data_IF_248152600844
#
_entry.id   IF_248152600844
#
_cell.length_a   1.000
_cell.length_b   1.000
_cell.length_c   1.000
_cell.angle_alpha   90.00
_cell.angle_beta   90.00
_cell.angle_gamma   90.00
#
_symmetry.space_group_name_H-M   'P 1'
#
loop_
_entity.id
_entity.type
_entity.pdbx_description
1 polymer ?
#
# COMPACT_ATOMS: atom_id res chain seq x y z
N UNK A 1 -3.75 -29.15 10.48
CA UNK A 1 -2.33 -28.51 9.77
C UNK A 1 -3.12 -27.55 8.48
N UNK A 2 -3.60 -26.15 9.27
CA UNK A 2 -3.60 -25.29 7.82
C UNK A 2 -2.56 -25.44 6.94
N UNK A 3 -2.77 -24.94 5.21
CA UNK A 3 -1.60 -25.08 4.66
C UNK A 3 -0.77 -23.97 5.00
N UNK A 4 0.66 -23.86 5.14
CA UNK A 4 1.54 -22.72 5.34
C UNK A 4 1.06 -21.77 4.00
N UNK A 5 0.82 -20.58 4.66
CA UNK A 5 0.60 -19.36 3.23
C UNK A 5 1.93 -19.49 2.43
N UNK A 6 2.01 -19.19 1.40
CA UNK A 6 3.25 -18.61 0.82
C UNK A 6 3.69 -17.77 0.91
N UNK A 7 5.07 -17.74 1.22
CA UNK A 7 5.79 -16.54 1.79
C UNK A 7 5.73 -15.34 0.87
N UNK A 8 5.05 -15.26 -0.18
CA UNK A 8 4.79 -13.72 -0.48
C UNK A 8 2.91 -12.96 -0.19
N UNK A 9 2.57 -13.57 0.65
CA UNK A 9 1.12 -14.09 1.02
C UNK A 9 1.41 -13.20 2.60
N UNK A 10 2.30 -13.70 3.22
CA UNK A 10 3.17 -13.81 4.41
C UNK A 10 3.75 -12.12 4.52
N UNK A 11 4.26 -11.34 3.66
CA UNK A 11 5.15 -10.58 3.25
C UNK A 11 3.99 -9.72 3.06
N UNK A 12 2.77 -9.42 2.06
CA UNK A 12 1.18 -9.04 1.92
C UNK A 12 0.78 -8.45 3.28
N UNK A 13 0.51 -9.50 4.00
CA UNK A 13 -0.23 -8.97 5.30
C UNK A 13 0.81 -8.50 6.31
N UNK A 14 2.33 -8.95 6.13
CA UNK A 14 2.87 -7.85 6.94
C UNK A 14 3.11 -6.40 6.71
N UNK A 15 3.18 -6.06 5.39
CA UNK A 15 3.20 -4.72 4.81
C UNK A 15 1.69 -4.22 4.75
N UNK A 16 0.54 -5.44 4.96
CA UNK A 16 -0.90 -4.81 5.51
C UNK A 16 -1.28 -4.42 6.55
N UNK A 17 -0.55 -5.21 7.69
CA UNK A 17 -0.56 -4.58 9.07
C UNK A 17 -0.34 -3.91 9.64
N UNK A 18 1.00 -3.64 9.12
CA UNK A 18 2.01 -2.30 9.73
C UNK A 18 1.45 -1.15 9.31
N UNK A 19 0.99 -1.14 8.26
CA UNK A 19 0.25 0.37 7.62
C UNK A 19 -0.92 0.25 8.47
N UNK A 20 -2.23 -0.48 8.89
CA UNK A 20 -3.30 0.16 9.38
C UNK A 20 -2.76 0.12 11.11
N UNK A 21 -1.95 -0.76 11.69
CA UNK A 21 -1.57 -0.09 12.61
C UNK A 21 -0.81 1.04 13.40
N UNK A 22 -0.09 1.71 12.40
CA UNK A 22 0.45 3.27 12.40
C UNK A 22 -0.84 3.91 12.03
N UNK A 23 -1.87 3.93 11.26
CA UNK A 23 -2.52 4.73 11.16
C UNK A 23 -3.47 4.80 12.10
N UNK A 24 -4.12 3.49 12.36
CA UNK A 24 -4.88 3.26 13.57
C UNK A 24 -4.10 3.87 15.07
N UNK A 25 -3.05 3.87 15.31
CA UNK A 25 -2.33 4.46 16.22
C UNK A 25 -2.12 6.10 16.56
N UNK A 26 -2.14 6.73 14.80
CA UNK A 26 -2.11 8.24 14.66
C UNK A 26 -3.45 8.34 15.08
N UNK A 27 -4.66 7.77 15.17
CA UNK A 27 -5.98 8.36 14.88
C UNK A 27 -6.00 8.54 16.74
N UNK A 28 -5.44 7.46 17.44
CA UNK A 28 -5.64 7.74 18.75
C UNK A 28 -4.74 9.48 19.66
N UNK A 29 -3.83 9.22 18.94
CA UNK A 29 -3.39 10.70 19.22
C UNK A 29 -3.51 11.96 18.79
N UNK A 30 -4.59 11.81 17.76
CA UNK A 30 -5.08 13.03 17.26
C UNK A 30 -6.61 13.46 17.54
N UNK A 31 -6.58 13.11 18.95
CA UNK A 31 -7.73 12.77 19.92
C UNK A 31 -9.20 13.37 19.10
N UNK A 32 -9.09 12.06 18.71
CA UNK A 32 -10.77 11.89 18.29
C UNK A 32 -11.66 12.80 16.97
N UNK A 33 -10.85 13.64 15.81
CA UNK A 33 -11.59 14.87 15.13
C UNK A 33 -11.02 14.06 13.53
N UNK A 34 -10.29 13.40 13.04
CA UNK A 34 -10.31 13.17 11.98
C UNK A 34 -11.18 11.87 11.61
N UNK A 35 -12.42 12.63 10.43
CA UNK A 35 -13.72 11.62 10.45
C UNK A 35 -13.44 9.95 10.09
N UNK A 36 -12.46 9.65 10.14
CA UNK A 36 -11.73 7.97 9.74
C UNK A 36 -11.59 7.02 10.93
N UNK A 37 -12.40 6.65 10.82
CA UNK A 37 -12.62 5.33 12.06
C UNK A 37 -11.26 4.02 11.89
N UNK A 38 -11.19 3.24 13.32
CA UNK A 38 -10.39 2.64 13.07
C UNK A 38 -10.65 1.30 11.85
N UNK A 39 -9.63 0.77 10.62
CA UNK A 39 -10.07 -0.28 10.23
C UNK A 39 -9.00 -1.43 10.67
N UNK A 40 -9.25 -2.97 10.27
CA UNK A 40 -9.35 -4.03 10.51
C UNK A 40 -8.93 -4.85 9.10
N UNK A 41 -7.61 -5.72 9.39
CA UNK A 41 -7.43 -6.05 8.30
C UNK A 41 -8.25 -7.47 7.98
N UNK A 42 -9.25 -7.18 6.90
CA UNK A 42 -9.88 -8.61 6.33
C UNK A 42 -8.74 -9.62 5.57
N UNK A 43 -8.17 -9.00 4.66
CA UNK A 43 -7.38 -10.12 3.78
C UNK A 43 -6.46 -8.61 2.86
N UNK A 44 -4.49 -9.65 3.08
CA UNK A 44 -3.58 -9.13 2.33
C UNK A 44 -4.15 -9.27 0.53
N UNK A 45 -3.78 -8.11 -0.78
CA UNK A 45 -3.94 -8.84 -1.89
C UNK A 45 -3.00 -9.34 -2.37
N UNK A 46 -2.03 -8.54 -2.96
CA UNK A 46 -0.72 -8.82 -3.32
C UNK A 46 0.51 -7.71 -2.93
N UNK A 47 1.27 -8.06 -2.72
CA UNK A 47 2.14 -6.58 -2.31
C UNK A 47 3.75 -7.24 -3.93
N UNK A 48 4.29 -5.72 -3.83
CA UNK A 48 6.10 -5.85 -3.97
C UNK A 48 6.98 -5.30 -3.74
N UNK A 49 8.16 -5.93 -3.78
CA UNK A 49 9.28 -5.37 -3.24
C UNK A 49 10.14 -4.29 -3.92
N UNK A 50 10.35 -3.08 -3.19
CA UNK A 50 11.35 -1.81 -4.18
C UNK A 50 12.38 -1.56 -3.37
N UNK A 51 13.62 -1.97 -4.06
CA UNK A 51 14.51 -1.40 -3.52
C UNK A 51 15.41 -0.28 -4.46
N UNK A 52 15.47 0.77 -3.70
CA UNK A 52 16.40 1.96 -3.95
C UNK A 52 17.83 1.77 -3.26
N UNK A 53 18.43 3.11 -3.75
CA UNK A 53 19.73 3.36 -3.40
C UNK A 53 20.09 3.70 -2.20
N UNK A 54 18.42 4.00 -1.61
CA UNK A 54 18.21 5.30 -0.09
C UNK A 54 17.35 4.55 0.87
N UNK A 55 16.85 3.30 0.63
CA UNK A 55 15.81 2.55 1.45
C UNK A 55 15.16 1.27 0.67
N UNK A 56 14.94 0.22 1.19
CA UNK A 56 13.85 -0.21 0.73
C UNK A 56 12.55 -0.12 0.74
N UNK A 57 11.20 -0.67 -0.23
CA UNK A 57 10.28 -0.28 0.00
C UNK A 57 8.84 -1.58 -0.40
N UNK A 58 7.74 -1.46 0.40
CA UNK A 58 6.62 -2.27 -0.41
C UNK A 58 5.95 -1.38 -0.47
N UNK A 59 5.21 -1.79 -1.39
CA UNK A 59 3.78 -1.98 -1.92
C UNK A 59 2.94 -3.11 -2.00
N UNK A 60 1.32 -2.69 -1.31
CA UNK A 60 0.47 -3.90 -0.95
C UNK A 60 -0.62 -3.00 -1.43
N UNK A 61 -1.33 -4.22 -1.76
CA UNK A 61 -2.72 -4.00 -1.64
C UNK A 61 -3.49 -4.72 -1.18
N UNK A 62 -4.62 -4.53 0.21
CA UNK A 62 -5.48 -4.98 0.81
C UNK A 62 -6.50 -5.14 0.81
N UNK A 63 -7.25 -5.62 1.83
CA UNK A 63 -9.08 -5.36 1.82
C UNK A 63 -9.26 -4.92 3.52
N UNK A 64 -9.78 -3.95 3.96
CA UNK A 64 -9.78 -3.46 5.49
C UNK A 64 -11.37 -3.11 5.52
N UNK A 65 -11.97 -3.16 6.33
CA UNK A 65 -13.10 -2.95 6.74
C UNK A 65 -12.99 -1.60 8.35
N UNK A 66 -14.07 -0.79 8.05
CA UNK A 66 -13.88 -0.32 9.44
C UNK A 66 -14.41 -0.76 10.69
N UNK A 67 -13.29 -0.81 11.78
CA UNK A 67 -13.96 -1.54 12.96
C UNK A 67 -15.08 -1.28 13.86
N UNK A 68 -15.90 -1.44 14.43
CA UNK A 68 -17.24 -1.56 14.91
C UNK A 68 -16.35 -0.59 15.99
N UNK A 69 -17.60 0.44 15.62
CA UNK A 69 -17.40 1.34 16.84
C UNK A 69 -19.19 1.30 17.76
N UNK A 70 -19.08 0.71 18.88
CA UNK A 70 -19.91 0.05 19.99
C UNK A 70 -21.67 0.67 19.18
N UNK A 71 -21.98 -0.48 18.87
CA UNK A 71 -23.81 -0.49 18.84
C UNK A 71 -24.46 -0.50 17.39
N UNK A 72 -23.91 -0.73 16.07
CA UNK A 72 -24.51 -0.15 15.34
C UNK A 72 -24.34 -1.48 14.47
N UNK A 73 -25.28 -2.47 13.57
CA UNK A 73 -24.58 -3.83 13.13
C UNK A 73 -24.81 -3.25 11.42
N UNK A 74 -24.82 -2.27 11.18
CA UNK A 74 -24.31 -2.18 9.82
C UNK A 74 -23.25 -2.95 9.38
N UNK A 75 -23.44 -3.43 8.46
CA UNK A 75 -22.58 -4.50 8.19
C UNK A 75 -21.70 -2.88 7.35
N UNK A 76 -20.31 -3.45 7.70
CA UNK A 76 -19.27 -2.41 7.09
C UNK A 76 -18.27 -2.98 5.65
N UNK A 77 -18.40 -1.69 5.36
CA UNK A 77 -18.04 -2.23 4.01
C UNK A 77 -16.17 -2.43 3.64
N UNK A 78 -16.14 -3.43 3.41
CA UNK A 78 -14.96 -3.71 2.96
C UNK A 78 -14.57 -3.01 1.99
N UNK A 79 -13.24 -2.02 1.89
CA UNK A 79 -12.88 -1.33 1.46
C UNK A 79 -11.14 -1.90 0.68
N UNK A 80 -10.31 -1.39 -0.61
CA UNK A 80 -9.57 -1.73 -1.47
C UNK A 80 -8.66 -0.48 -1.21
N UNK A 81 -7.27 -1.17 -0.27
CA UNK A 81 -6.32 -0.11 -0.25
C UNK A 81 -5.24 -0.52 -0.80
N UNK A 82 -4.52 0.98 -0.71
CA UNK A 82 -2.89 1.07 -1.20
C UNK A 82 -2.86 1.52 0.23
N UNK A 83 -0.97 0.66 0.27
CA UNK A 83 -0.18 1.39 0.97
C UNK A 83 1.37 1.23 0.36
N UNK A 84 2.01 2.14 1.13
CA UNK A 84 3.55 2.01 0.72
C UNK A 84 3.72 2.21 2.25
N UNK A 85 4.86 1.27 2.39
CA UNK A 85 5.48 0.71 3.62
C UNK A 85 7.51 0.90 3.38
N UNK A 86 7.58 2.19 4.59
CA UNK A 86 9.54 1.63 4.34
C UNK A 86 10.09 1.05 5.41
N UNK A 87 11.10 0.28 5.02
CA UNK A 87 12.16 -0.99 5.79
C UNK A 87 12.37 0.36 6.60
N UNK A 88 12.56 -0.31 8.11
CA UNK A 88 13.37 0.60 9.25
C UNK A 88 14.03 -0.16 9.98
N UNK A 89 14.30 -1.20 9.23
CA UNK A 89 15.01 -1.95 10.17
C UNK A 89 14.47 -3.20 10.86
N UNK A 90 13.68 -2.79 11.85
CA UNK A 90 13.31 -3.58 12.87
C UNK A 90 11.54 -4.02 12.77
N UNK A 91 11.29 -3.51 11.46
CA UNK A 91 9.84 -3.26 10.95
C UNK A 91 9.64 -2.25 9.48
N UNK A 92 8.38 -2.04 9.64
CA UNK A 92 8.20 -1.23 8.12
C UNK A 92 6.78 -0.03 9.06
N UNK A 93 6.96 1.33 8.41
CA UNK A 93 6.76 2.36 8.45
C UNK A 93 5.76 2.76 7.79
N UNK A 94 4.49 2.90 7.35
CA UNK A 94 3.67 3.59 6.11
C UNK A 94 3.96 4.80 6.05
N UNK A 95 4.90 5.16 4.78
CA UNK A 95 4.87 6.63 4.20
C UNK A 95 3.52 6.88 3.53
N UNK A 96 2.64 6.01 3.21
CA UNK A 96 1.31 6.49 2.50
C UNK A 96 0.81 4.88 3.19
N UNK A 97 -0.80 5.93 2.92
CA UNK A 97 -2.30 4.98 3.27
C UNK A 97 -2.90 5.49 2.23
N UNK A 98 -3.73 4.89 1.81
CA UNK A 98 -4.71 5.19 0.72
C UNK A 98 -6.59 4.19 0.82
N UNK A 99 -7.08 4.98 0.87
CA UNK A 99 -8.72 3.81 -0.22
C UNK A 99 -8.91 4.03 -1.41
N UNK A 100 -8.82 3.18 -2.14
CA UNK A 100 -9.30 3.01 -3.55
C UNK A 100 -10.37 2.60 -4.16
N UNK A 101 -11.59 3.05 -3.17
CA UNK A 101 -12.92 3.68 -3.70
C UNK A 101 -13.13 3.33 -5.01
N UNK A 102 -12.97 5.01 -5.83
CA UNK A 102 -12.87 5.05 -6.75
C UNK A 102 -12.16 4.14 -8.01
N UNK A 103 -12.58 3.54 -8.84
CA UNK A 103 -12.06 2.86 -9.67
C UNK A 103 -11.07 3.60 -10.84
N UNK A 104 -11.66 4.88 -11.21
CA UNK A 104 -10.92 5.23 -11.40
C UNK A 104 -9.43 5.97 -11.06
N UNK A 105 -9.43 5.79 -9.94
CA UNK A 105 -8.18 6.34 -9.00
C UNK A 105 -7.40 4.93 -9.24
N UNK A 106 -7.37 4.01 -9.72
CA UNK A 106 -6.97 2.42 -9.72
C UNK A 106 -6.12 2.40 -10.87
N UNK A 107 -4.56 2.37 -10.72
CA UNK A 107 -3.79 2.42 -11.95
C UNK A 107 -3.08 1.08 -11.72
N UNK A 108 -2.38 0.61 -12.55
CA UNK A 108 -1.31 -0.01 -12.02
C UNK A 108 -0.40 -0.33 -12.55
N UNK A 109 0.86 -1.03 -12.02
CA UNK A 109 2.27 -0.48 -12.32
C UNK A 109 2.71 -1.17 -13.54
N UNK A 110 3.27 -0.28 -14.28
CA UNK A 110 4.43 -0.32 -15.61
C UNK A 110 4.87 -1.21 -15.72
N UNK A 111 5.77 -1.85 -15.03
CA UNK A 111 6.29 -3.65 -15.44
C UNK A 111 5.87 -4.38 -16.42
N UNK A 112 4.94 -4.28 -16.62
CA UNK A 112 4.01 -4.98 -16.70
C UNK A 112 3.80 -4.83 -18.86
N UNK A 113 4.02 -4.00 -18.96
CA UNK A 113 4.36 -3.44 -20.42
C UNK A 113 5.35 -4.19 -21.27
N UNK A 114 4.98 -4.17 -22.81
CA UNK A 114 6.08 -5.00 -23.21
C UNK A 114 7.43 -3.47 -23.70
N UNK A 115 7.36 -2.72 -22.39
CA UNK A 115 8.94 -1.79 -22.59
C UNK A 115 10.41 -2.69 -22.28
N UNK A 116 11.17 -2.17 -23.16
CA UNK A 116 12.37 -2.55 -23.15
C UNK A 116 12.84 -2.90 -21.67
N UNK A 117 13.89 -3.58 -21.65
CA UNK A 117 14.28 -3.71 -20.03
C UNK A 117 15.10 -2.30 -19.76
N UNK A 118 14.69 -1.49 -19.16
CA UNK A 118 15.08 0.14 -18.53
C UNK A 118 16.34 -0.61 -18.25
N UNK A 119 17.63 -0.53 -18.66
CA UNK A 119 19.12 -0.37 -18.29
C UNK A 119 19.46 0.00 -16.92
N UNK A 120 18.55 -0.23 -16.01
CA UNK A 120 18.45 0.70 -14.12
C UNK A 120 19.37 1.71 -14.51
N UNK A 121 19.22 2.49 -15.15
CA UNK A 121 19.95 3.58 -15.43
C UNK A 121 19.38 4.64 -14.28
N UNK A 122 19.78 4.53 -13.19
CA UNK A 122 20.23 5.11 -11.96
C UNK A 122 18.45 6.42 -11.73
N UNK A 123 17.94 5.66 -11.06
CA UNK A 123 16.43 5.74 -10.35
C UNK A 123 16.36 7.78 -10.33
N UNK A 124 16.11 8.33 -11.72
CA UNK A 124 16.55 9.76 -11.88
C UNK A 124 15.48 10.43 -12.58
N UNK A 125 15.02 10.15 -13.63
CA UNK A 125 14.28 10.49 -14.60
C UNK A 125 12.57 10.41 -13.87
N UNK A 126 11.98 11.75 -13.90
CA UNK A 126 10.95 12.61 -13.69
C UNK A 126 9.94 12.03 -14.64
N UNK A 127 9.80 11.20 -15.04
CA UNK A 127 8.46 10.74 -15.95
C UNK A 127 7.32 11.25 -15.76
N UNK A 128 6.39 10.89 -16.37
CA UNK A 128 4.76 12.42 -15.82
C UNK A 128 4.28 11.65 -16.03
N UNK A 129 4.40 9.96 -15.83
CA UNK A 129 2.96 9.21 -15.49
C UNK A 129 3.56 7.85 -14.72
N UNK A 130 2.30 8.07 -13.88
CA UNK A 130 3.34 8.25 -12.32
C UNK A 130 2.98 7.27 -11.37
N UNK A 131 3.01 6.26 -11.57
CA UNK A 131 2.63 4.65 -10.97
C UNK A 131 3.58 4.05 -10.34
N UNK A 132 4.53 2.97 -10.83
CA UNK A 132 5.33 2.14 -10.07
C UNK A 132 5.99 1.59 -11.38
N UNK A 133 7.25 1.44 -11.93
CA UNK A 133 8.37 0.45 -12.64
C UNK A 133 7.80 -0.80 -12.42
N UNK A 134 8.63 -0.84 -10.89
CA UNK A 134 8.28 -2.12 -10.15
C UNK A 134 7.44 -3.21 -9.90
N UNK A 135 6.31 -2.29 -10.04
CA UNK A 135 4.96 -3.28 -9.77
C UNK A 135 4.49 -3.53 -11.30
N UNK A 136 4.40 -4.43 -11.24
CA UNK A 136 2.88 -4.95 -12.09
C UNK A 136 2.14 -4.27 -12.43
N UNK A 137 0.95 -4.81 -13.38
CA UNK A 137 0.30 -3.98 -13.58
C UNK A 137 -0.88 -4.48 -12.31
N UNK A 138 -1.19 -5.62 -12.08
CA UNK A 138 -1.81 -6.51 -10.75
C UNK A 138 -1.87 -5.53 -9.45
N UNK A 139 -0.78 -4.65 -8.94
CA UNK A 139 -1.01 -4.14 -7.88
C UNK A 139 -1.27 -2.48 -8.42
N UNK A 140 -2.18 -1.82 -7.49
CA UNK A 140 -2.74 -1.07 -7.91
C UNK A 140 -2.56 0.02 -6.87
N UNK A 141 -2.14 1.51 -7.86
CA UNK A 141 -1.34 2.79 -6.73
C UNK A 141 -2.34 3.48 -7.63
N UNK A 142 -2.88 4.39 -6.27
CA UNK A 142 -3.66 6.22 -6.67
C UNK A 142 -3.04 6.79 -7.71
N UNK A 143 -3.77 7.21 -8.23
CA UNK A 143 -3.51 7.63 -9.79
C UNK A 143 -2.65 9.24 -9.51
N UNK A 144 -3.05 9.47 -8.35
CA UNK A 144 -2.25 10.84 -8.27
C UNK A 144 -0.90 10.87 -7.71
N UNK A 145 -0.42 10.04 -7.56
CA UNK A 145 0.90 9.54 -7.60
C UNK A 145 1.72 10.32 -6.09
N UNK A 146 0.88 11.37 -5.83
CA UNK A 146 1.32 12.44 -5.19
C UNK A 146 1.86 11.81 -3.32
N UNK A 147 1.44 10.57 -3.14
CA UNK A 147 1.37 10.35 -1.73
C UNK A 147 2.44 9.36 -1.49
N UNK A 148 3.25 8.49 -2.05
CA UNK A 148 4.44 7.72 -1.85
C UNK A 148 5.62 7.61 -2.79
N UNK A 149 6.37 7.41 -1.66
CA UNK A 149 8.20 8.17 -2.10
C UNK A 149 8.83 7.11 -3.16
N UNK A 150 8.52 5.78 -3.01
CA UNK A 150 9.22 4.64 -4.11
C UNK A 150 8.60 4.49 -5.25
N UNK A 151 9.01 4.93 -6.23
CA UNK A 151 8.79 4.90 -7.88
C UNK A 151 8.74 6.41 -8.15
N UNK A 152 9.25 7.59 -7.81
CA UNK A 152 9.25 9.05 -8.08
C UNK A 152 10.14 9.53 -7.38
N UNK A 153 10.73 10.44 -7.56
CA UNK A 153 11.55 11.50 -7.15
C UNK A 153 11.55 12.82 -7.87
N UNK A 154 11.33 13.86 -7.52
CA UNK A 154 11.18 15.10 -7.80
C UNK A 154 12.66 15.31 -9.00
#
# INVERSE_FOLDING_TARGET
MEPDDPDWMRQSVMYAEAALEHYNAALVVEGGGGGGGKYELVRAIISGVIITCRAGYGHVNFIARAAASGGTTLRQEERLFFAEVRNHGEGWIPTCLRSLDDEADRVGGLAAGDDPPVEIPEITSPSRTDFCFSCNGEIKHPKDGASYHAGHSP
#
